data_IF_826927717889
#
_entry.id   IF_826927717889
#
_cell.length_a   1.000
_cell.length_b   1.000
_cell.length_c   1.000
_cell.angle_alpha   90.00
_cell.angle_beta   90.00
_cell.angle_gamma   90.00
#
_symmetry.space_group_name_H-M   'P 1'
#
loop_
_entity.id
_entity.type
_entity.pdbx_description
1 polymer ?
#
# COMPACT_ATOMS: atom_id res chain seq x y z
N UNK A 1 -13.32 -23.71 17.57
CA UNK A 1 -12.35 -22.49 17.28
C UNK A 1 -11.56 -22.89 15.98
N UNK A 2 -11.21 -21.69 15.65
CA UNK A 2 -9.74 -21.47 14.63
C UNK A 2 -8.56 -21.71 15.47
N UNK A 3 -7.86 -22.64 15.26
CA UNK A 3 -6.88 -22.50 15.81
C UNK A 3 -5.54 -21.15 15.75
N UNK A 4 -4.93 -20.70 16.67
CA UNK A 4 -4.10 -19.87 16.48
C UNK A 4 -2.73 -20.30 15.72
N UNK A 5 -2.75 -21.47 15.05
CA UNK A 5 -1.78 -21.56 14.29
C UNK A 5 -2.35 -21.87 13.12
N UNK A 6 -3.37 -21.85 12.33
CA UNK A 6 -4.01 -21.43 11.45
C UNK A 6 -3.79 -20.22 10.55
N UNK A 7 -4.57 -19.12 12.05
CA UNK A 7 -3.77 -18.17 11.61
C UNK A 7 -2.78 -17.58 11.44
N UNK A 8 -2.28 -17.86 11.96
CA UNK A 8 -0.35 -17.99 12.23
C UNK A 8 0.47 -18.31 10.51
N UNK A 9 -0.28 -19.32 10.21
CA UNK A 9 0.59 -20.02 8.62
C UNK A 9 -0.09 -19.39 7.27
N UNK A 10 -1.67 -18.89 8.18
CA UNK A 10 -1.88 -18.26 6.76
C UNK A 10 -1.42 -17.03 6.70
N UNK A 11 -1.10 -16.29 7.94
CA UNK A 11 -0.27 -14.84 7.63
C UNK A 11 1.32 -15.20 7.17
N UNK A 12 1.87 -16.52 7.29
CA UNK A 12 3.05 -16.88 7.02
C UNK A 12 3.09 -16.95 5.40
N UNK A 13 1.91 -17.42 4.69
CA UNK A 13 1.74 -17.60 3.77
C UNK A 13 1.29 -16.56 2.74
N UNK A 14 0.81 -15.87 2.73
CA UNK A 14 0.95 -14.40 3.01
C UNK A 14 1.85 -13.54 2.51
N UNK A 15 2.91 -13.85 3.76
CA UNK A 15 4.03 -13.38 3.77
C UNK A 15 5.15 -13.42 2.73
N UNK A 16 5.06 -15.26 2.39
CA UNK A 16 5.85 -15.70 1.24
C UNK A 16 5.52 -15.21 0.10
N UNK A 17 3.87 -14.96 0.11
CA UNK A 17 3.56 -14.59 -1.36
C UNK A 17 3.98 -13.38 -1.36
N UNK A 18 4.08 -12.06 -0.88
CA UNK A 18 4.38 -10.77 -0.67
C UNK A 18 5.76 -11.27 -1.29
N UNK A 19 6.76 -11.80 -0.42
CA UNK A 19 8.23 -11.82 -1.14
C UNK A 19 8.27 -12.30 -2.13
N UNK A 20 8.06 -13.26 -2.47
CA UNK A 20 8.04 -13.67 -4.00
C UNK A 20 7.42 -13.00 -5.28
N UNK A 21 6.18 -11.91 -4.87
CA UNK A 21 5.59 -11.62 -6.03
C UNK A 21 6.73 -10.21 -6.04
N UNK A 22 7.81 -9.63 -4.58
CA UNK A 22 8.49 -8.75 -4.91
C UNK A 22 9.90 -9.24 -5.06
N UNK A 23 9.84 -9.98 -6.50
CA UNK A 23 10.91 -10.16 -7.35
C UNK A 23 10.80 -9.51 -8.72
N UNK A 24 12.22 -9.46 -9.18
CA UNK A 24 12.40 -8.33 -10.14
C UNK A 24 11.94 -9.49 -11.22
N UNK A 25 12.25 -10.61 -11.11
CA UNK A 25 11.24 -11.55 -12.34
C UNK A 25 10.23 -11.30 -12.17
N UNK A 26 9.09 -11.44 -11.21
CA UNK A 26 7.68 -11.23 -11.14
C UNK A 26 7.20 -9.84 -11.62
N UNK A 27 7.63 -8.61 -11.58
CA UNK A 27 7.74 -7.53 -11.92
C UNK A 27 7.68 -7.57 -13.07
N UNK A 28 9.11 -7.91 -13.67
CA UNK A 28 9.36 -7.78 -15.21
C UNK A 28 8.05 -8.68 -16.06
N UNK A 29 7.55 -9.76 -15.63
CA UNK A 29 6.56 -10.66 -15.80
C UNK A 29 5.41 -9.84 -15.98
N UNK A 30 5.05 -8.80 -14.68
CA UNK A 30 3.80 -8.09 -14.44
C UNK A 30 4.12 -7.00 -15.73
N UNK A 31 5.09 -6.06 -15.79
CA UNK A 31 5.34 -5.05 -16.97
C UNK A 31 5.22 -5.29 -17.77
N UNK A 32 5.94 -6.35 -18.38
CA UNK A 32 6.03 -7.14 -19.46
C UNK A 32 4.27 -7.44 -20.28
N UNK A 33 3.26 -7.95 -19.43
CA UNK A 33 2.35 -8.16 -19.66
C UNK A 33 1.49 -6.61 -19.86
N UNK A 34 1.78 -6.13 -18.84
CA UNK A 34 1.08 -4.52 -18.90
C UNK A 34 1.25 -4.10 -20.05
N UNK A 35 2.45 -4.24 -20.73
CA UNK A 35 3.06 -3.15 -21.83
C UNK A 35 2.54 -3.91 -23.32
N UNK A 36 2.20 -5.04 -22.95
CA UNK A 36 1.45 -5.78 -23.98
C UNK A 36 0.09 -5.64 -24.14
N UNK A 37 -0.27 -5.59 -23.39
CA UNK A 37 -1.72 -5.30 -23.52
C UNK A 37 -2.57 -3.59 -23.31
N UNK A 38 -1.20 -2.77 -23.24
CA UNK A 38 -1.33 -1.71 -23.40
C UNK A 38 -0.82 -1.08 -25.37
N UNK A 39 -0.33 -2.26 -25.91
CA UNK A 39 -0.33 -2.16 -27.43
C UNK A 39 -1.18 -1.80 -27.78
N UNK A 40 -2.28 -2.52 -27.53
CA UNK A 40 -3.68 -2.28 -27.74
C UNK A 40 -3.98 -0.69 -27.69
N UNK A 41 -3.64 0.09 -27.26
CA UNK A 41 -3.60 1.53 -26.90
C UNK A 41 -2.31 2.36 -27.44
N UNK A 42 -2.42 2.98 -28.30
CA UNK A 42 -1.65 3.35 -29.16
C UNK A 42 -0.45 4.39 -28.40
N UNK A 43 -0.40 4.94 -27.55
CA UNK A 43 0.21 5.98 -26.60
C UNK A 43 1.42 4.78 -25.76
N UNK A 44 2.71 5.20 -26.18
CA UNK A 44 3.52 4.45 -24.99
C UNK A 44 3.42 5.57 -23.73
N UNK A 45 3.69 4.71 -22.53
CA UNK A 45 3.56 5.72 -21.61
C UNK A 45 4.98 6.95 -21.24
N UNK A 46 4.03 7.71 -20.72
CA UNK A 46 5.01 9.18 -20.87
C UNK A 46 4.98 9.30 -19.23
N UNK A 47 6.25 9.61 -18.50
CA UNK A 47 6.33 9.73 -17.68
C UNK A 47 5.68 11.05 -16.86
N UNK A 48 5.05 10.62 -15.65
CA UNK A 48 4.25 11.64 -14.93
C UNK A 48 5.21 12.76 -15.03
N UNK A 49 4.95 14.00 -15.16
CA UNK A 49 5.88 14.87 -15.09
C UNK A 49 5.78 15.82 -13.58
N UNK A 50 7.55 15.38 -13.09
CA UNK A 50 7.75 16.05 -11.97
C UNK A 50 7.10 17.30 -11.76
N UNK A 51 6.73 17.31 -10.52
CA UNK A 51 6.65 18.72 -10.36
C UNK A 51 7.09 19.53 -9.60
N UNK A 52 7.93 20.11 -10.45
CA UNK A 52 8.95 20.97 -9.83
C UNK A 52 8.09 21.77 -8.55
N UNK A 53 8.85 21.97 -7.03
CA UNK A 53 8.15 22.53 -6.09
C UNK A 53 8.67 23.97 -6.97
N UNK A 54 7.87 24.95 -6.08
CA UNK A 54 7.59 26.37 -6.48
C UNK A 54 9.24 26.88 -5.90
N UNK A 55 10.18 27.44 -6.72
CA UNK A 55 11.13 28.12 -6.86
C UNK A 55 12.32 28.55 -5.32
N UNK A 56 11.02 28.96 -4.62
CA UNK A 56 11.39 29.87 -3.04
C UNK A 56 12.22 28.38 -2.00
N UNK A 57 11.69 27.34 -2.39
CA UNK A 57 12.37 25.89 -1.20
C UNK A 57 13.69 25.19 -2.50
N UNK A 58 14.89 25.76 -3.03
CA UNK A 58 16.18 24.54 -3.54
C UNK A 58 16.61 24.40 -2.24
N UNK A 59 16.25 23.95 -1.13
CA UNK A 59 17.16 22.62 -0.23
C UNK A 59 17.89 21.97 -1.09
N UNK A 60 19.34 21.84 -1.67
CA UNK A 60 19.65 20.65 -2.25
C UNK A 60 19.56 19.32 -1.47
N UNK A 61 18.13 18.79 -2.08
CA UNK A 61 18.63 17.23 -2.07
C UNK A 61 18.45 16.08 -3.28
N UNK A 62 18.99 15.61 -3.82
CA UNK A 62 19.28 15.19 -4.95
C UNK A 62 18.10 14.37 -5.69
N UNK A 63 17.20 15.20 -6.51
CA UNK A 63 16.19 14.13 -7.23
C UNK A 63 16.31 13.04 -8.09
N UNK A 64 15.76 12.01 -7.69
CA UNK A 64 16.48 10.59 -8.46
C UNK A 64 15.76 10.90 -9.64
N UNK A 65 17.05 11.13 -10.64
CA UNK A 65 16.98 10.75 -12.19
C UNK A 65 16.63 9.29 -12.73
N UNK A 66 15.20 9.05 -13.10
CA UNK A 66 14.78 7.85 -13.54
C UNK A 66 15.37 7.45 -15.03
N UNK A 67 16.48 6.62 -14.85
CA UNK A 67 17.26 6.21 -16.15
C UNK A 67 16.06 5.70 -17.17
N UNK A 68 15.10 5.23 -16.91
CA UNK A 68 13.79 4.26 -17.64
C UNK A 68 12.67 4.64 -16.94
N UNK A 69 11.42 4.46 -17.99
CA UNK A 69 10.47 3.86 -17.39
C UNK A 69 9.61 2.41 -16.68
N UNK A 70 10.77 2.17 -17.26
CA UNK A 70 10.55 0.48 -16.28
C UNK A 70 11.14 0.75 -14.73
N UNK A 71 12.48 0.91 -15.08
CA UNK A 71 12.71 2.00 -13.41
C UNK A 71 12.08 2.82 -12.68
N UNK A 72 11.21 3.58 -13.12
CA UNK A 72 9.86 4.66 -12.29
C UNK A 72 8.91 3.29 -12.05
N UNK A 73 8.30 3.01 -12.91
CA UNK A 73 7.16 1.49 -12.48
C UNK A 73 7.65 0.86 -11.67
N UNK A 74 9.06 0.29 -11.75
CA UNK A 74 9.52 -0.98 -10.20
C UNK A 74 9.55 -0.32 -9.23
N UNK A 75 9.73 1.12 -8.69
CA UNK A 75 9.87 1.61 -7.44
C UNK A 75 8.69 1.38 -6.85
N UNK A 76 7.70 2.17 -8.03
CA UNK A 76 6.70 2.48 -7.73
C UNK A 76 5.63 1.19 -7.16
N UNK A 77 6.13 -0.10 -8.14
CA UNK A 77 5.74 -1.43 -7.35
C UNK A 77 6.12 -2.03 -6.37
N UNK A 78 7.05 -1.54 -5.83
CA UNK A 78 7.98 -2.02 -4.69
C UNK A 78 7.37 -1.48 -3.39
N UNK A 79 7.35 -0.11 -3.94
CA UNK A 79 6.59 1.02 -2.36
C UNK A 79 5.67 0.60 -2.43
N UNK A 80 4.47 0.31 -3.52
CA UNK A 80 2.97 0.05 -3.26
C UNK A 80 3.05 -1.45 -2.61
N UNK A 81 3.82 -2.43 -2.94
CA UNK A 81 3.69 -3.90 -2.50
C UNK A 81 3.95 -2.97 -0.76
N UNK A 82 5.31 -2.67 -0.52
CA UNK A 82 5.65 -2.63 0.71
C UNK A 82 4.02 -1.80 2.09
N UNK A 83 3.17 -0.72 0.96
CA UNK A 83 2.03 -0.47 1.86
C UNK A 83 1.37 -1.58 1.78
N UNK A 84 0.67 -2.21 0.79
CA UNK A 84 -0.11 -3.97 1.31
C UNK A 84 0.20 -5.07 2.12
N UNK A 85 1.63 -5.27 2.29
CA UNK A 85 2.35 -5.37 3.07
C UNK A 85 1.85 -5.43 4.57
N UNK A 86 1.92 -4.25 4.86
CA UNK A 86 2.46 -3.11 5.75
C UNK A 86 0.67 -3.33 6.77
N UNK A 87 -0.41 -2.81 5.51
CA UNK A 87 -1.46 -2.81 6.04
C UNK A 87 -2.60 -4.32 6.55
N UNK A 88 -1.94 -5.47 5.72
CA UNK A 88 -2.54 -6.90 5.81
C UNK A 88 -1.98 -7.11 7.22
N UNK A 89 -0.22 -6.60 7.74
CA UNK A 89 0.01 -7.53 8.63
C UNK A 89 0.02 -6.89 9.90
N UNK A 90 -0.33 -5.36 10.07
CA UNK A 90 -0.82 -4.59 11.08
C UNK A 90 -2.47 -5.18 11.22
N UNK A 91 -3.34 -5.35 10.31
CA UNK A 91 -4.66 -6.16 10.37
C UNK A 91 -4.59 -7.55 11.05
N UNK A 92 -3.38 -8.29 10.91
CA UNK A 92 -3.28 -9.87 11.72
C UNK A 92 -2.26 -9.85 12.94
N UNK A 93 -1.73 -8.51 13.28
CA UNK A 93 -1.14 -8.42 14.85
C UNK A 93 0.41 -9.32 14.35
N UNK A 94 0.92 -9.18 13.05
CA UNK A 94 1.84 -10.42 11.97
C UNK A 94 2.76 -8.93 11.84
N UNK A 95 3.24 -7.86 12.64
CA UNK A 95 4.47 -7.03 12.18
C UNK A 95 5.65 -7.38 12.97
N UNK A 96 6.16 -7.17 11.95
CA UNK A 96 7.70 -7.70 12.63
C UNK A 96 8.51 -6.73 12.74
N UNK A 97 9.73 -6.49 13.60
CA UNK A 97 9.87 -5.15 13.84
C UNK A 97 10.97 -4.30 12.91
N UNK A 98 10.94 -4.47 11.35
CA UNK A 98 11.21 -4.25 10.10
C UNK A 98 11.19 -2.63 9.94
N UNK A 99 11.65 -1.77 9.83
CA UNK A 99 11.18 -0.76 9.22
C UNK A 99 11.65 -0.20 7.59
N UNK A 100 11.51 -1.25 7.04
CA UNK A 100 11.44 -1.83 5.84
C UNK A 100 10.17 -1.50 5.11
N UNK A 101 8.60 -1.17 6.40
CA UNK A 101 7.76 -0.72 5.48
C UNK A 101 7.47 0.58 5.84
N UNK A 102 8.24 1.11 7.14
CA UNK A 102 7.90 2.31 7.07
C UNK A 102 8.67 3.48 6.37
N UNK A 103 9.48 2.96 5.74
CA UNK A 103 10.66 3.44 4.67
C UNK A 103 9.88 3.82 3.53
N UNK A 104 9.07 2.55 3.20
CA UNK A 104 7.87 2.58 1.91
C UNK A 104 7.35 2.97 1.97
N UNK A 105 6.52 3.67 3.21
CA UNK A 105 5.34 4.25 3.69
C UNK A 105 5.87 5.64 3.25
N UNK A 106 7.09 6.11 3.67
CA UNK A 106 7.70 7.70 3.71
C UNK A 106 7.93 7.89 2.39
N UNK A 107 8.74 7.25 1.77
CA UNK A 107 9.07 7.21 0.51
C UNK A 107 7.21 7.45 -0.02
N UNK A 108 6.81 6.73 -0.35
CA UNK A 108 5.17 6.52 -0.99
C UNK A 108 4.66 7.63 -0.65
N UNK A 109 4.13 8.03 0.85
CA UNK A 109 3.34 8.94 1.38
C UNK A 109 4.29 10.16 1.74
N UNK A 110 5.03 10.40 1.11
CA UNK A 110 5.82 11.92 1.65
C UNK A 110 5.49 13.21 2.36
N UNK A 111 5.25 13.46 3.84
CA UNK A 111 4.76 14.14 4.23
C UNK A 111 2.80 14.40 4.06
N UNK A 112 2.72 13.59 3.83
CA UNK A 112 0.93 12.72 4.01
C UNK A 112 0.58 11.80 5.28
N UNK A 113 1.53 11.86 5.48
CA UNK A 113 1.08 10.40 6.66
C UNK A 113 2.16 11.06 7.84
N UNK A 114 1.65 10.76 9.10
CA UNK A 114 2.17 10.97 10.72
C UNK A 114 2.62 9.39 10.71
N UNK A 115 4.11 9.45 10.23
CA UNK A 115 4.33 7.87 10.90
C UNK A 115 4.19 7.05 12.13
N UNK A 116 4.74 8.79 13.28
CA UNK A 116 5.09 8.00 14.54
C UNK A 116 3.38 8.07 15.03
N UNK A 117 2.39 8.68 15.08
CA UNK A 117 1.00 8.01 14.82
C UNK A 117 0.98 6.90 14.58
N UNK A 118 1.39 6.64 12.94
CA UNK A 118 0.75 5.55 12.41
C UNK A 118 1.32 3.93 12.81
N UNK A 119 2.39 4.73 13.71
CA UNK A 119 2.97 2.96 14.66
C UNK A 119 2.05 2.94 15.75
N UNK A 120 1.66 3.93 16.16
CA UNK A 120 0.83 3.72 17.35
C UNK A 120 -0.47 2.95 17.24
N UNK A 121 -1.31 3.79 16.23
CA UNK A 121 -2.59 3.08 15.31
C UNK A 121 -2.48 1.82 15.21
N UNK A 122 -1.25 1.26 14.41
CA UNK A 122 -1.39 -0.54 14.11
C UNK A 122 -0.95 -1.21 15.13
N UNK A 123 -0.70 -0.65 16.47
CA UNK A 123 -0.50 -1.73 17.63
C UNK A 123 -2.02 -1.85 18.02
N UNK A 124 -2.67 -0.79 17.78
CA UNK A 124 -3.78 -0.91 18.37
C UNK A 124 -4.79 -1.05 17.56
N UNK A 125 -4.96 -1.94 16.01
CA UNK A 125 -5.89 -2.08 15.32
C UNK A 125 -6.31 -3.16 14.94
N UNK A 126 -5.28 -4.12 15.52
CA UNK A 126 -6.33 -5.78 15.36
C UNK A 126 -7.05 -5.89 16.60
N UNK A 127 -7.38 -5.03 17.69
CA UNK A 127 -8.18 -5.23 19.02
C UNK A 127 -9.27 -4.30 18.45
N UNK A 128 -9.10 -3.56 17.53
CA UNK A 128 -10.48 -2.52 17.11
C UNK A 128 -10.99 -3.30 15.91
N UNK A 129 -10.36 -4.10 14.75
CA UNK A 129 -10.44 -5.09 13.84
C UNK A 129 -11.84 -5.95 14.49
N UNK A 130 -10.94 -6.85 15.63
CA UNK A 130 -11.38 -7.64 16.29
C UNK A 130 -13.46 -7.30 16.90
N UNK A 131 -13.05 -6.28 17.85
CA UNK A 131 -14.07 -5.71 18.17
C UNK A 131 -15.10 -5.28 17.17
N UNK A 132 -14.83 -4.77 16.22
CA UNK A 132 -15.67 -4.34 14.84
C UNK A 132 -16.24 -5.98 14.46
N UNK A 133 -15.48 -7.02 13.89
CA UNK A 133 -15.99 -8.14 13.73
C UNK A 133 -16.71 -8.66 14.40
N UNK A 134 -16.36 -8.76 15.22
CA UNK A 134 -17.42 -9.28 16.93
C UNK A 134 -18.61 -8.55 17.01
N UNK A 135 -18.74 -7.21 17.06
CA UNK A 135 -20.05 -6.46 17.02
C UNK A 135 -20.67 -6.54 15.92
N UNK A 136 -20.33 -6.62 14.88
CA UNK A 136 -20.71 -6.82 13.31
C UNK A 136 -21.48 -8.03 13.09
N UNK A 137 -20.78 -9.18 13.69
CA UNK A 137 -21.11 -10.82 13.17
C UNK A 137 -20.65 -10.89 12.03
N UNK A 138 -19.33 -9.90 11.75
CA UNK A 138 -18.61 -10.63 10.37
C UNK A 138 -17.86 -12.12 10.20
N UNK A 139 -18.10 -12.35 8.92
CA UNK A 139 -17.44 -13.77 9.15
C UNK A 139 -15.70 -13.63 8.43
N UNK A 140 -15.53 -12.87 9.39
CA UNK A 140 -14.01 -12.61 9.05
C UNK A 140 -12.98 -13.52 9.86
N UNK A 141 -12.36 -14.14 9.71
CA UNK A 141 -11.20 -15.00 10.02
C UNK A 141 -9.68 -14.24 10.00
N UNK A 142 -9.55 -13.84 8.83
CA UNK A 142 -8.20 -13.15 9.22
C UNK A 142 -8.84 -12.23 7.74
N UNK A 143 -7.48 -10.84 7.72
CA UNK A 143 -7.42 -9.97 6.63
C UNK A 143 -6.34 -10.58 5.83
N UNK A 144 -7.13 -10.83 5.18
CA UNK A 144 -5.54 -11.16 3.81
C UNK A 144 -6.61 -9.62 2.20
N UNK A 145 -7.38 -9.30 2.76
CA UNK A 145 -7.18 -8.15 2.00
C UNK A 145 -7.35 -6.55 2.27
N UNK A 146 -7.27 -5.68 0.98
CA UNK A 146 -7.68 -4.14 1.77
C UNK A 146 -8.87 -3.90 1.47
N UNK A 147 -9.43 -4.36 0.87
CA UNK A 147 -11.46 -4.21 0.98
C UNK A 147 -11.75 -4.56 1.98
N UNK A 148 -11.23 -6.01 3.23
CA UNK A 148 -11.78 -6.29 4.48
C UNK A 148 -11.26 -5.28 5.38
N UNK A 149 -10.49 -4.06 5.43
CA UNK A 149 -10.15 -3.17 5.87
C UNK A 149 -11.08 -2.19 5.70
N UNK A 150 -11.74 -2.16 4.49
CA UNK A 150 -12.40 -0.89 4.16
C UNK A 150 -13.66 -1.34 4.70
N UNK A 151 -14.64 -2.41 4.45
CA UNK A 151 -15.78 -2.72 4.89
C UNK A 151 -15.54 -2.81 6.88
N UNK A 152 -14.39 -2.85 7.17
CA UNK A 152 -14.23 -3.34 8.59
C UNK A 152 -14.37 -1.46 9.10
N UNK A 153 -13.85 -0.67 8.91
CA UNK A 153 -13.89 0.89 8.72
C UNK A 153 -14.96 0.98 8.47
N UNK A 154 -15.91 0.96 7.29
CA UNK A 154 -16.93 1.28 7.08
C UNK A 154 -18.49 0.88 7.98
N UNK A 155 -18.19 -0.03 8.51
CA UNK A 155 -19.07 -0.52 9.62
C UNK A 155 -19.13 -0.03 11.16
N UNK A 156 -17.95 1.06 11.17
CA UNK A 156 -17.32 1.96 12.29
C UNK A 156 -16.99 3.35 12.21
N UNK A 157 -17.90 4.22 11.66
CA UNK A 157 -17.35 5.76 11.68
C UNK A 157 -16.33 6.04 12.47
N UNK A 158 -16.68 6.09 13.80
CA UNK A 158 -15.94 6.20 14.73
C UNK A 158 -14.08 5.54 14.97
N UNK A 159 -14.47 4.81 14.11
CA UNK A 159 -13.10 3.79 14.11
C UNK A 159 -12.03 4.97 13.05
N UNK A 160 -12.58 5.21 12.10
CA UNK A 160 -12.09 6.53 11.14
C UNK A 160 -11.62 7.86 11.54
N UNK A 161 -12.26 8.20 12.67
CA UNK A 161 -11.52 9.32 13.47
C UNK A 161 -10.32 8.83 14.77
N UNK A 162 -10.77 7.61 14.72
CA UNK A 162 -9.70 7.26 15.92
C UNK A 162 -7.90 6.83 15.41
N UNK A 163 -8.19 6.00 14.17
CA UNK A 163 -7.24 5.66 13.52
C UNK A 163 -7.18 6.24 12.19
N UNK A 164 -6.79 7.45 12.32
CA UNK A 164 -6.63 8.58 11.10
C UNK A 164 -5.74 8.52 10.43
N UNK A 165 -4.22 7.88 10.81
CA UNK A 165 -3.35 8.03 9.70
C UNK A 165 -3.35 6.47 9.04
N UNK A 166 -3.99 5.46 9.82
CA UNK A 166 -4.36 4.16 9.17
C UNK A 166 -5.14 3.96 8.19
N UNK A 167 -6.19 5.19 8.24
CA UNK A 167 -7.43 5.03 7.52
C UNK A 167 -7.00 6.21 6.14
N UNK A 168 -5.85 6.60 6.93
CA UNK A 168 -5.36 7.83 5.51
C UNK A 168 -4.62 7.38 4.44
N UNK A 169 -3.99 6.15 4.97
CA UNK A 169 -2.72 5.06 4.60
C UNK A 169 -3.46 4.27 3.54
N UNK A 170 -4.70 3.54 3.92
CA UNK A 170 -5.61 2.77 3.42
C UNK A 170 -5.92 3.79 2.18
N UNK A 171 -6.82 5.18 2.12
CA UNK A 171 -7.07 5.94 1.42
C UNK A 171 -5.85 6.21 0.47
N UNK A 172 -4.71 6.47 0.88
CA UNK A 172 -3.59 7.09 -0.29
C UNK A 172 -3.18 5.84 -0.67
N UNK A 173 -3.19 4.74 -0.55
CA UNK A 173 -3.31 3.53 -1.28
C UNK A 173 -4.57 3.13 -2.55
N UNK A 174 -5.42 3.16 -2.00
CA UNK A 174 -6.82 3.45 -3.18
C UNK A 174 -6.89 4.16 -4.01
N UNK A 175 -5.86 5.34 -3.66
CA UNK A 175 -5.83 6.43 -5.06
C UNK A 175 -4.90 6.20 -5.88
N UNK A 176 -3.89 5.33 -5.47
CA UNK A 176 -3.10 5.28 -6.57
C UNK A 176 -3.37 4.14 -7.70
N UNK A 177 -3.22 5.17 -8.87
CA UNK A 177 -3.71 5.32 -10.35
C UNK A 177 -3.44 3.82 -10.67
N UNK A 178 -4.19 2.55 -10.77
CA UNK A 178 -3.96 0.73 -11.10
C UNK A 178 -3.87 1.20 -12.67
N UNK A 179 -4.40 2.51 -13.27
CA UNK A 179 -4.40 2.58 -14.82
C UNK A 179 -3.06 3.71 -14.97
N UNK A 180 -2.69 3.51 -15.98
CA UNK A 180 -1.69 4.29 -16.71
C UNK A 180 -2.50 4.82 -17.23
N UNK A 181 -3.87 5.15 -17.40
CA UNK A 181 -5.01 5.85 -17.99
C UNK A 181 -5.83 6.83 -17.14
N UNK A 182 -5.18 7.67 -16.52
CA UNK A 182 -5.94 9.19 -15.72
C UNK A 182 -4.94 9.95 -15.84
N UNK A 183 -4.04 10.18 -16.67
CA UNK A 183 -2.90 11.76 -17.59
C UNK A 183 -3.99 12.05 -18.88
N UNK A 184 -5.10 11.13 -18.77
CA UNK A 184 -5.33 11.97 -20.40
C UNK A 184 -6.98 12.29 -20.03
N UNK A 185 -6.82 14.02 -19.69
CA UNK A 185 -7.70 14.56 -19.55
C UNK A 185 -7.68 15.10 -17.77
N UNK A 186 -6.48 16.47 -18.35
CA UNK A 186 -6.97 17.84 -17.54
C UNK A 186 -5.62 18.58 -18.48
N UNK A 187 -6.82 19.47 -19.18
CA UNK A 187 -6.76 20.36 -20.05
C UNK A 187 -4.99 20.78 -20.78
#
# INVERSE_FOLDING_TARGET
SCCLQDVLSSAESLIRYFERIRDDINFKSFYTKVIKESKSLRDKPILARHRRPPKRYQSSSDSAEFSSYEEFYRQQYMESLGIVKFILYAGNNSLDDSNDYFQSIMDFCYGDIDVEKLKVEALMIVDFFQSVIKTNQMNVKQITKISTNCEIFNSCEVGKEMFQEYHKLIKLYLIIPVRTATAERTF
#
